data_IF_831253136985
#
_entry.id   IF_831253136985
#
_cell.length_a   1.000
_cell.length_b   1.000
_cell.length_c   1.000
_cell.angle_alpha   90.00
_cell.angle_beta   90.00
_cell.angle_gamma   90.00
#
_symmetry.space_group_name_H-M   'P 1'
#
loop_
_entity.id
_entity.type
_entity.pdbx_description
1 polymer ?
#
# COMPACT_ATOMS: atom_id res chain seq x y z
N UNK A 1 0.73 -4.24 -11.62
CA UNK A 1 0.10 -2.89 -12.41
C UNK A 1 -0.67 -1.53 -11.16
N UNK A 2 -1.54 -2.76 -10.21
CA UNK A 2 -1.23 -1.23 -8.87
C UNK A 2 -0.25 -0.55 -8.43
N UNK A 3 0.68 -1.13 -8.54
CA UNK A 3 1.46 -0.16 -7.12
C UNK A 3 2.24 0.81 -8.37
N UNK A 4 1.91 0.77 -9.55
CA UNK A 4 2.72 2.46 -10.16
C UNK A 4 1.50 3.52 -9.66
N UNK A 5 0.71 3.06 -9.62
CA UNK A 5 -0.65 4.61 -9.09
C UNK A 5 0.11 4.99 -7.64
N UNK A 6 0.18 4.44 -6.62
CA UNK A 6 0.64 5.15 -5.33
C UNK A 6 2.14 5.29 -5.15
N UNK A 7 2.65 5.37 -6.35
CA UNK A 7 4.26 6.13 -6.31
C UNK A 7 4.26 7.33 -7.39
N UNK A 8 3.40 6.74 -8.07
CA UNK A 8 3.14 8.66 -8.28
C UNK A 8 2.28 9.34 -7.65
N UNK A 9 1.59 9.17 -6.13
CA UNK A 9 0.98 10.22 -5.33
C UNK A 9 2.32 10.69 -4.23
N UNK A 10 3.02 9.47 -3.92
CA UNK A 10 4.37 9.98 -3.23
C UNK A 10 5.42 10.76 -3.92
N UNK A 11 5.56 11.15 -4.63
CA UNK A 11 5.99 11.77 -5.87
C UNK A 11 5.50 13.34 -6.48
N UNK A 12 3.84 13.01 -6.14
CA UNK A 12 3.19 14.10 -6.71
C UNK A 12 2.46 15.51 -5.55
N UNK A 13 2.12 14.76 -4.34
CA UNK A 13 2.11 15.66 -3.48
C UNK A 13 2.49 17.24 -3.53
N UNK A 14 3.84 17.34 -4.25
CA UNK A 14 4.51 18.67 -4.56
C UNK A 14 3.72 19.10 -5.75
N UNK A 15 3.36 18.10 -6.97
CA UNK A 15 3.07 18.71 -8.07
C UNK A 15 1.53 18.87 -8.17
N UNK A 16 0.85 18.38 -7.58
CA UNK A 16 -0.68 19.18 -7.65
C UNK A 16 -0.67 20.41 -7.08
N UNK A 17 0.16 21.10 -6.82
CA UNK A 17 0.58 22.52 -6.22
C UNK A 17 0.73 23.58 -7.32
N UNK A 18 1.26 22.78 -8.30
CA UNK A 18 2.41 23.61 -9.41
C UNK A 18 1.88 24.05 -10.55
N UNK A 19 0.67 23.35 -11.02
CA UNK A 19 -0.03 23.89 -12.30
C UNK A 19 -1.27 24.80 -12.05
N UNK A 20 -2.06 25.07 -11.24
CA UNK A 20 -3.33 25.70 -11.31
C UNK A 20 -4.40 25.08 -12.02
N UNK A 21 -4.37 23.67 -12.62
CA UNK A 21 -5.43 23.25 -13.07
C UNK A 21 -5.48 21.78 -12.30
N UNK A 22 -6.57 21.98 -12.23
CA UNK A 22 -7.38 20.36 -11.36
C UNK A 22 -7.20 19.28 -12.03
N UNK A 23 -5.50 18.41 -11.66
CA UNK A 23 -5.27 17.29 -12.77
C UNK A 23 -6.49 16.32 -11.57
N UNK A 24 -7.56 15.91 -12.30
CA UNK A 24 -8.01 14.44 -11.66
C UNK A 24 -6.80 13.26 -12.09
N UNK A 25 -6.24 13.03 -11.51
CA UNK A 25 -5.10 11.72 -11.99
C UNK A 25 -5.52 10.17 -11.95
N UNK A 26 -6.89 10.29 -11.23
CA UNK A 26 -7.62 9.00 -11.55
C UNK A 26 -8.77 8.88 -13.03
N UNK A 27 -9.05 10.30 -13.40
CA UNK A 27 -9.64 9.51 -14.72
C UNK A 27 -8.49 9.95 -15.83
N UNK A 28 -8.61 8.91 -16.99
CA UNK A 28 -7.22 9.09 -18.25
C UNK A 28 -7.37 8.05 -18.93
N UNK A 29 -6.65 7.78 -19.27
CA UNK A 29 -6.64 5.83 -20.02
C UNK A 29 -5.17 5.29 -20.27
N UNK A 30 -5.03 4.03 -20.18
CA UNK A 30 -4.26 3.30 -20.36
C UNK A 30 -3.31 3.26 -21.51
N UNK A 31 -2.19 3.69 -21.74
CA UNK A 31 -1.34 4.04 -23.12
C UNK A 31 -0.13 2.92 -23.00
N UNK A 32 0.29 2.39 -24.30
CA UNK A 32 1.20 1.86 -24.55
C UNK A 32 2.77 2.89 -24.28
N UNK A 33 3.68 2.48 -23.60
CA UNK A 33 5.21 2.99 -23.59
C UNK A 33 5.98 2.30 -23.80
N UNK A 34 6.72 2.15 -25.02
CA UNK A 34 7.72 1.08 -24.81
C UNK A 34 9.05 1.43 -23.84
N UNK A 35 9.07 2.59 -23.06
CA UNK A 35 10.08 2.33 -22.08
C UNK A 35 9.63 1.63 -20.44
N UNK A 36 8.15 0.98 -20.85
CA UNK A 36 7.93 0.43 -19.54
C UNK A 36 8.32 -1.08 -19.86
N UNK A 37 8.52 -1.87 -18.87
CA UNK A 37 8.76 -1.43 -17.36
C UNK A 37 9.55 -0.68 -16.78
N UNK A 38 9.40 -0.04 -15.66
CA UNK A 38 10.16 0.91 -14.95
C UNK A 38 11.18 -0.15 -13.77
N UNK A 39 10.93 -1.96 -13.78
CA UNK A 39 12.15 -2.50 -13.61
C UNK A 39 11.74 -3.52 -14.21
N UNK A 40 13.10 -4.58 -14.33
CA UNK A 40 13.11 -5.85 -14.76
C UNK A 40 13.98 -6.73 -13.47
N UNK A 41 13.56 -7.81 -13.57
CA UNK A 41 14.53 -9.02 -12.99
C UNK A 41 14.48 -8.42 -10.97
N UNK A 42 13.46 -8.07 -10.99
CA UNK A 42 14.21 -7.66 -9.44
C UNK A 42 13.87 -9.43 -8.16
N UNK A 43 14.75 -9.16 -7.56
CA UNK A 43 15.05 -10.56 -6.39
C UNK A 43 14.03 -10.57 -5.28
N UNK A 44 12.99 -9.24 -5.27
CA UNK A 44 12.09 -9.09 -3.78
C UNK A 44 10.81 -9.73 -4.24
N UNK A 45 10.70 -9.44 -5.40
CA UNK A 45 9.07 -10.43 -6.14
C UNK A 45 8.96 -11.86 -5.53
N UNK A 46 7.80 -12.26 -4.67
CA UNK A 46 7.49 -12.70 -4.20
C UNK A 46 6.90 -13.87 -5.40
N UNK A 47 7.20 -15.19 -4.97
CA UNK A 47 6.60 -15.89 -6.24
C UNK A 47 5.50 -16.26 -6.90
N UNK A 48 4.45 -15.71 -6.15
CA UNK A 48 3.07 -15.61 -6.55
C UNK A 48 2.64 -14.61 -7.82
N UNK A 49 3.64 -13.08 -7.31
CA UNK A 49 3.94 -12.18 -8.80
C UNK A 49 4.40 -12.14 -9.65
N UNK A 50 5.52 -13.10 -9.38
CA UNK A 50 6.64 -13.27 -10.70
C UNK A 50 6.37 -13.99 -11.46
N UNK A 51 4.70 -13.79 -12.31
CA UNK A 51 4.45 -14.21 -13.75
C UNK A 51 5.50 -14.48 -14.82
N UNK A 52 6.46 -14.08 -15.22
CA UNK A 52 7.41 -14.63 -15.92
C UNK A 52 8.48 -15.69 -15.51
N UNK A 53 8.73 -15.77 -14.49
CA UNK A 53 9.45 -16.54 -13.96
C UNK A 53 8.16 -18.05 -13.99
N UNK A 54 7.11 -17.68 -14.12
CA UNK A 54 6.43 -19.13 -14.03
C UNK A 54 5.50 -19.22 -15.61
N UNK A 55 6.51 -19.06 -16.10
CA UNK A 55 5.90 -19.21 -17.65
C UNK A 55 4.83 -18.49 -18.78
N UNK A 56 4.36 -17.14 -17.90
CA UNK A 56 3.56 -16.37 -18.83
C UNK A 56 4.21 -15.86 -19.92
N UNK A 57 4.09 -16.46 -20.88
CA UNK A 57 4.28 -16.31 -22.52
C UNK A 57 4.48 -14.25 -22.89
N UNK A 58 3.57 -13.82 -23.05
CA UNK A 58 3.17 -12.23 -23.11
C UNK A 58 3.57 -11.75 -22.08
N UNK A 59 4.32 -10.23 -23.10
CA UNK A 59 4.90 -9.78 -21.66
C UNK A 59 3.91 -7.95 -22.55
N UNK A 60 3.04 -7.82 -23.08
CA UNK A 60 2.46 -6.45 -23.60
C UNK A 60 1.75 -5.99 -22.43
N UNK A 61 1.48 -6.55 -21.26
CA UNK A 61 0.87 -6.40 -20.03
C UNK A 61 1.91 -5.38 -18.99
N UNK A 62 3.05 -5.28 -19.49
CA UNK A 62 4.10 -4.67 -18.88
C UNK A 62 4.32 -3.41 -19.23
N UNK A 63 3.91 -3.05 -20.47
CA UNK A 63 4.15 -1.69 -21.18
C UNK A 63 2.97 -0.71 -21.56
N UNK A 64 2.23 -1.10 -20.50
CA UNK A 64 0.86 0.23 -20.21
C UNK A 64 1.37 0.40 -19.14
N UNK A 65 1.43 2.14 -19.40
CA UNK A 65 1.57 3.39 -18.22
C UNK A 65 0.11 4.03 -18.49
N UNK A 66 -0.25 4.70 -17.09
CA UNK A 66 -1.13 5.46 -17.62
C UNK A 66 -1.36 6.72 -17.69
N UNK A 67 -2.17 7.67 -18.10
CA UNK A 67 -2.16 9.02 -18.62
C UNK A 67 -3.05 9.41 -18.03
N UNK A 68 -3.29 10.82 -17.16
CA UNK A 68 -4.91 11.17 -16.98
C UNK A 68 -4.67 12.24 -17.77
N UNK A 69 -6.36 12.42 -18.02
CA UNK A 69 -6.83 13.48 -19.07
C UNK A 69 -5.94 14.76 -19.38
N UNK A 70 -6.30 15.40 -18.16
CA UNK A 70 -6.17 17.04 -18.22
C UNK A 70 -4.50 17.01 -17.64
N UNK A 71 -3.35 16.04 -17.61
CA UNK A 71 -1.99 16.48 -16.72
C UNK A 71 -1.39 15.02 -17.26
N UNK A 72 -0.03 15.41 -17.38
CA UNK A 72 0.90 14.17 -17.93
C UNK A 72 1.83 13.99 -16.28
N UNK A 73 1.71 12.28 -16.59
CA UNK A 73 2.54 12.60 -15.23
C UNK A 73 4.45 12.27 -15.15
N UNK A 74 4.81 12.87 -14.54
CA UNK A 74 6.10 12.69 -14.32
C UNK A 74 6.69 11.29 -14.10
N UNK A 75 7.89 10.71 -15.25
CA UNK A 75 7.90 9.43 -15.49
C UNK A 75 9.12 9.25 -13.83
N UNK A 76 8.85 8.02 -13.35
CA UNK A 76 9.61 7.74 -11.63
C UNK A 76 11.16 7.73 -12.62
N UNK A 77 11.26 8.42 -11.45
CA UNK A 77 12.31 8.81 -11.31
C UNK A 77 13.31 8.28 -9.75
N UNK A 78 14.19 7.68 -9.97
CA UNK A 78 14.38 6.59 -8.46
C UNK A 78 15.43 7.75 -7.62
N UNK A 79 16.30 7.92 -8.44
CA UNK A 79 17.83 8.78 -7.31
C UNK A 79 16.96 10.00 -7.14
N UNK A 80 15.89 10.77 -7.95
CA UNK A 80 15.17 12.00 -7.21
C UNK A 80 14.06 11.46 -6.00
N UNK A 81 13.76 10.57 -6.59
CA UNK A 81 12.84 9.93 -5.15
C UNK A 81 13.62 9.71 -3.61
N UNK A 82 14.59 9.04 -4.22
CA UNK A 82 15.35 8.59 -2.88
C UNK A 82 15.85 9.58 -1.90
N UNK A 83 16.51 10.73 -2.97
CA UNK A 83 17.09 12.12 -1.96
C UNK A 83 16.12 13.09 -1.32
N UNK A 84 14.52 12.97 -2.24
CA UNK A 84 13.62 13.70 -1.87
C UNK A 84 12.78 12.90 -0.36
N UNK A 85 13.23 11.35 -0.15
CA UNK A 85 12.70 10.67 0.90
C UNK A 85 14.09 10.46 1.64
N UNK A 86 14.97 10.59 1.67
CA UNK A 86 16.04 11.02 2.42
C UNK A 86 15.93 11.16 3.82
N UNK A 87 16.06 9.88 4.77
CA UNK A 87 15.97 9.97 5.98
C UNK A 87 14.63 9.78 6.63
N UNK A 88 13.67 9.73 5.59
CA UNK A 88 12.33 9.27 6.08
C UNK A 88 11.72 7.79 5.93
N UNK A 89 10.56 7.20 6.44
CA UNK A 89 9.74 6.07 6.24
C UNK A 89 8.32 6.19 5.80
N UNK A 90 8.43 5.00 5.14
CA UNK A 90 7.11 4.68 4.14
C UNK A 90 6.27 3.53 4.45
N UNK A 91 5.37 3.63 5.26
CA UNK A 91 4.76 2.09 5.20
C UNK A 91 3.03 1.86 4.67
N UNK A 92 2.89 0.45 4.23
CA UNK A 92 1.73 0.19 3.63
C UNK A 92 1.14 -0.53 4.84
N UNK A 93 -0.09 -0.47 4.87
CA UNK A 93 -0.68 -1.06 5.79
C UNK A 93 -2.06 -1.70 5.55
N UNK A 94 -2.70 -2.83 5.07
CA UNK A 94 -3.38 -3.24 4.77
C UNK A 94 -3.80 -4.73 4.68
N UNK A 95 -4.41 -5.06 3.45
CA UNK A 95 -4.42 -6.53 3.37
C UNK A 95 -3.10 -7.11 2.05
N UNK A 96 -3.38 -7.52 1.51
CA UNK A 96 -2.58 -8.58 0.22
C UNK A 96 -1.66 -7.74 -0.66
N UNK A 97 -3.11 -6.42 -0.88
CA UNK A 97 -2.58 -5.69 -1.95
C UNK A 97 -1.40 -4.38 -1.17
N UNK A 98 -1.26 -4.00 -0.61
CA UNK A 98 -0.40 -3.81 0.47
C UNK A 98 1.13 -3.84 0.28
N UNK A 99 1.12 -5.49 0.21
CA UNK A 99 1.92 -6.48 0.00
C UNK A 99 2.72 -5.59 -1.61
N UNK A 100 1.65 -6.10 -2.56
CA UNK A 100 2.39 -6.01 -3.98
C UNK A 100 2.82 -4.55 -4.22
N UNK A 101 2.33 -3.72 -3.43
CA UNK A 101 2.82 -1.93 -2.99
C UNK A 101 3.81 -1.93 -3.36
N UNK A 102 4.80 -2.46 -1.39
CA UNK A 102 5.51 -2.46 -1.34
C UNK A 102 6.27 -3.34 -1.98
N UNK A 103 6.24 -4.51 -2.59
CA UNK A 103 7.22 -4.83 -3.22
C UNK A 103 8.06 -4.56 -4.53
N UNK A 104 6.71 -3.66 -5.27
CA UNK A 104 7.14 -3.38 -6.20
C UNK A 104 7.91 -1.74 -6.15
N UNK A 105 7.61 -1.24 -5.11
CA UNK A 105 8.40 0.31 -4.86
C UNK A 105 9.99 -0.27 -4.56
N UNK A 106 9.99 -1.43 -3.32
CA UNK A 106 11.35 -1.60 -2.88
C UNK A 106 12.31 -2.19 -4.45
N UNK A 107 11.78 -3.01 -5.56
CA UNK A 107 11.78 -3.39 -6.77
C UNK A 107 12.72 -2.15 -7.73
N UNK A 108 11.59 -0.75 -7.58
CA UNK A 108 11.85 -0.09 -8.60
C UNK A 108 13.04 0.44 -7.88
N UNK A 109 13.59 0.79 -6.17
CA UNK A 109 14.59 1.15 -6.10
C UNK A 109 16.16 0.73 -6.47
N UNK A 110 15.57 -0.44 -5.83
CA UNK A 110 16.72 -1.45 -6.21
C UNK A 110 17.18 -1.32 -7.12
N UNK A 111 16.27 -1.73 -8.65
CA UNK A 111 16.96 -1.75 -9.48
C UNK A 111 17.55 -0.52 -10.32
N UNK A 112 17.29 0.53 -9.82
CA UNK A 112 17.67 2.01 -10.40
C UNK A 112 18.85 1.63 -9.62
N UNK A 113 19.50 1.44 -8.55
CA UNK A 113 20.90 1.41 -7.87
C UNK A 113 20.94 -0.06 -6.91
N UNK A 114 21.77 -1.15 -7.74
CA UNK A 114 21.66 -2.59 -8.04
C UNK A 114 22.70 -2.88 -6.67
N UNK A 115 23.31 -1.83 -6.43
CA UNK A 115 25.07 -1.89 -5.81
C UNK A 115 24.96 -1.55 -4.69
N UNK A 116 23.86 -0.53 -4.20
CA UNK A 116 23.68 0.02 -3.01
C UNK A 116 23.42 -0.59 -1.84
N UNK A 117 23.80 -0.96 -1.25
CA UNK A 117 23.85 -1.81 0.64
C UNK A 117 21.93 -1.54 1.02
N UNK A 118 21.34 -2.36 1.48
CA UNK A 118 20.13 -2.59 1.92
C UNK A 118 20.41 -3.60 3.02
N UNK A 119 19.17 -3.54 3.93
CA UNK A 119 18.66 -4.42 4.76
C UNK A 119 17.42 -4.86 5.03
N UNK A 120 16.75 -6.18 5.26
CA UNK A 120 15.98 -6.47 5.33
C UNK A 120 15.49 -7.20 6.61
N UNK A 121 14.21 -7.20 7.36
CA UNK A 121 13.83 -7.84 8.30
C UNK A 121 12.52 -7.70 8.38
N UNK A 122 11.93 -9.33 8.79
CA UNK A 122 10.65 -9.35 9.19
C UNK A 122 10.64 -9.26 10.49
N UNK A 123 9.53 -8.79 11.35
CA UNK A 123 9.26 -8.45 12.92
C UNK A 123 8.30 -9.19 13.10
N UNK A 124 7.63 -10.21 13.80
CA UNK A 124 6.56 -11.21 14.14
C UNK A 124 5.25 -11.51 13.02
N UNK A 125 5.92 -11.62 12.18
CA UNK A 125 5.12 -12.39 10.55
C UNK A 125 4.68 -11.32 10.70
N UNK A 126 4.14 -9.87 10.88
CA UNK A 126 3.21 -8.85 10.30
C UNK A 126 4.15 -7.58 9.66
N UNK A 127 5.20 -7.21 10.32
CA UNK A 127 5.93 -5.77 9.73
C UNK A 127 7.09 -6.72 8.99
N UNK A 128 7.05 -6.54 7.33
CA UNK A 128 8.23 -6.73 6.77
C UNK A 128 9.51 -4.95 6.74
N UNK A 129 10.16 -4.90 7.02
CA UNK A 129 11.21 -3.69 6.44
C UNK A 129 12.11 -3.48 5.94
N UNK A 130 12.04 -2.99 4.77
CA UNK A 130 13.53 -3.00 3.65
C UNK A 130 13.91 -1.18 3.95
N UNK A 131 15.20 -1.32 4.40
CA UNK A 131 16.22 -0.02 4.31
C UNK A 131 17.06 0.15 3.43
N UNK A 132 17.35 0.92 2.87
CA UNK A 132 17.98 1.16 1.80
C UNK A 132 19.08 2.27 2.64
N UNK A 133 19.99 1.51 3.02
CA UNK A 133 21.08 2.75 3.96
C UNK A 133 22.23 3.50 3.62
N UNK A 134 22.34 4.01 2.55
CA UNK A 134 22.71 5.22 1.62
C UNK A 134 21.99 6.24 2.00
N UNK A 135 20.63 6.16 2.06
CA UNK A 135 19.77 6.96 1.78
C UNK A 135 18.73 6.65 2.84
N UNK A 136 19.03 6.29 4.48
CA UNK A 136 18.15 6.21 5.51
C UNK A 136 16.76 6.35 5.32
N UNK A 137 16.76 5.15 4.02
CA UNK A 137 14.96 5.16 3.55
C UNK A 137 14.69 4.14 4.22
N UNK A 138 13.28 4.27 4.66
CA UNK A 138 13.04 2.95 5.29
C UNK A 138 10.97 2.92 4.71
N UNK A 139 11.08 1.41 3.73
CA UNK A 139 9.97 0.90 3.06
C UNK A 139 9.27 -0.16 3.87
N UNK A 140 8.45 -0.27 4.44
CA UNK A 140 7.47 -0.92 5.32
C UNK A 140 6.19 -1.43 4.94
N UNK A 141 5.86 -2.93 5.40
CA UNK A 141 4.66 -3.41 4.88
C UNK A 141 4.37 -3.35 6.48
N UNK A 142 2.88 -3.55 6.79
CA UNK A 142 2.48 -4.06 7.90
C UNK A 142 0.82 -4.40 7.61
N UNK A 143 1.37 -6.21 7.76
CA UNK A 143 -0.25 -6.71 7.65
C UNK A 143 -1.20 -6.29 8.35
N UNK A 144 -2.29 -6.20 8.12
CA UNK A 144 -3.11 -5.48 9.14
C UNK A 144 -4.61 -5.86 7.78
N UNK A 145 -4.85 -6.44 7.65
CA UNK A 145 -6.23 -6.44 6.30
C UNK A 145 -7.28 -6.31 6.42
N UNK A 146 -7.64 -5.90 7.90
CA UNK A 146 -9.15 -5.32 8.03
C UNK A 146 -8.83 -3.93 8.92
N UNK A 147 -7.78 -3.45 8.87
CA UNK A 147 -7.14 -2.29 10.06
C UNK A 147 -7.07 -2.34 11.35
N UNK A 148 -8.74 -2.48 11.76
CA UNK A 148 -8.89 -2.82 13.49
C UNK A 148 -8.36 -4.54 13.94
N UNK A 149 -8.42 -4.21 15.21
CA UNK A 149 -7.92 -5.36 15.39
C UNK A 149 -8.89 -6.87 15.34
N UNK A 150 -7.71 -7.74 14.94
CA UNK A 150 -8.34 -9.39 14.55
C UNK A 150 -7.46 -9.44 15.88
N UNK A 151 -8.43 -9.89 16.86
CA UNK A 151 -7.69 -10.66 18.61
C UNK A 151 -8.24 -12.07 18.40
N UNK A 152 -7.18 -13.00 19.20
CA UNK A 152 -8.05 -14.25 19.63
C UNK A 152 -8.15 -14.03 21.25
N UNK A 153 -9.40 -14.56 21.18
CA UNK A 153 -9.75 -14.48 22.50
C UNK A 153 -10.54 -15.96 23.36
N UNK A 154 -11.15 -15.86 24.42
CA UNK A 154 -12.01 -17.34 24.61
C UNK A 154 -12.44 -17.95 23.99
N UNK A 155 -13.71 -17.12 23.54
CA UNK A 155 -14.36 -17.30 22.26
C UNK A 155 -14.34 -18.00 20.69
N UNK A 156 -12.75 -17.58 20.89
CA UNK A 156 -12.30 -17.57 19.28
C UNK A 156 -11.81 -16.59 18.61
N UNK A 157 -11.07 -16.31 17.55
CA UNK A 157 -10.52 -15.37 16.51
C UNK A 157 -11.87 -14.12 17.06
N UNK A 158 -11.63 -12.97 17.21
CA UNK A 158 -12.84 -12.10 17.58
C UNK A 158 -12.26 -10.72 16.68
N UNK A 159 -13.07 -10.29 15.68
CA UNK A 159 -12.93 -8.93 14.62
C UNK A 159 -13.69 -7.84 15.67
N UNK A 160 -13.09 -6.61 16.09
CA UNK A 160 -13.09 -6.22 17.01
C UNK A 160 -13.08 -5.10 15.56
N UNK A 161 -14.30 -4.10 15.60
CA UNK A 161 -14.71 -2.96 14.85
C UNK A 161 -14.43 -1.99 15.10
N UNK A 162 -14.58 -1.24 16.23
CA UNK A 162 -14.03 -0.38 17.17
C UNK A 162 -12.78 -0.16 17.64
N UNK A 163 -11.76 -0.95 17.59
CA UNK A 163 -10.58 -1.22 18.16
C UNK A 163 -9.14 -0.92 17.15
N UNK A 164 -8.36 0.07 17.32
CA UNK A 164 -6.88 0.16 16.39
C UNK A 164 -5.82 -0.28 16.96
N UNK A 165 -5.88 -0.80 18.60
CA UNK A 165 -4.77 -0.70 19.32
C UNK A 165 -2.89 -1.06 18.23
N UNK A 166 -3.12 -2.25 17.41
CA UNK A 166 -2.11 -2.24 16.18
C UNK A 166 -1.45 -0.82 15.56
N UNK A 167 -2.51 0.00 16.35
CA UNK A 167 -2.35 1.54 15.20
C UNK A 167 -0.97 2.11 15.66
N UNK A 168 -0.52 1.51 17.05
CA UNK A 168 0.57 2.64 17.82
C UNK A 168 1.79 2.20 17.13
N UNK A 169 2.01 1.18 15.96
CA UNK A 169 3.47 1.05 15.11
C UNK A 169 3.35 1.92 13.61
N UNK A 170 2.07 2.61 13.80
CA UNK A 170 1.81 3.76 12.26
C UNK A 170 2.43 4.80 12.96
N UNK A 171 2.66 5.52 14.23
CA UNK A 171 2.86 6.71 14.67
C UNK A 171 4.28 6.65 14.19
N UNK A 172 4.59 8.13 14.11
CA UNK A 172 5.86 8.04 13.56
C UNK A 172 6.72 7.87 12.19
N UNK A 173 5.24 7.21 11.18
CA UNK A 173 5.82 7.06 9.98
C UNK A 173 5.96 8.35 9.00
N UNK A 174 6.47 8.93 7.87
CA UNK A 174 6.48 10.20 7.33
C UNK A 174 5.41 9.40 6.25
N UNK A 175 5.09 8.78 5.71
CA UNK A 175 4.06 8.34 5.07
C UNK A 175 3.27 7.11 5.22
N UNK A 176 2.22 7.08 5.34
CA UNK A 176 1.43 6.13 5.76
C UNK A 176 -0.22 5.41 4.43
N UNK A 177 0.62 4.50 3.87
CA UNK A 177 -0.62 4.16 2.80
C UNK A 177 -1.41 2.78 3.15
N UNK A 178 -2.92 2.94 3.46
CA UNK A 178 -3.49 2.70 3.77
C UNK A 178 -4.33 1.82 2.64
N UNK A 179 -4.68 0.08 2.80
CA UNK A 179 -5.90 -0.49 2.00
C UNK A 179 -6.63 -1.46 2.55
N UNK A 180 -7.80 -1.58 2.54
CA UNK A 180 -8.75 -2.69 3.18
C UNK A 180 -9.91 -3.44 2.15
N UNK A 181 -9.93 -4.44 1.97
CA UNK A 181 -10.97 -4.91 1.11
C UNK A 181 -11.30 -6.38 0.89
N UNK A 182 -9.49 -7.05 0.37
CA UNK A 182 -9.68 -8.31 -0.50
C UNK A 182 -9.78 -9.20 0.68
N UNK A 183 -9.61 -9.35 1.90
CA UNK A 183 -9.77 -10.17 3.09
C UNK A 183 -10.96 -10.22 3.74
N UNK A 184 -11.93 -9.18 3.65
CA UNK A 184 -13.34 -9.05 4.06
C UNK A 184 -14.12 -10.00 3.79
N UNK A 185 -14.26 -10.57 2.35
CA UNK A 185 -14.44 -11.85 1.47
C UNK A 185 -14.18 -13.55 2.53
N UNK A 186 -12.85 -13.18 2.70
CA UNK A 186 -12.45 -14.76 3.79
C UNK A 186 -12.92 -14.13 4.77
N UNK A 187 -13.73 -14.81 5.64
CA UNK A 187 -14.06 -15.17 7.02
C UNK A 187 -13.16 -15.71 7.82
N UNK A 188 -12.30 -14.95 8.18
CA UNK A 188 -11.34 -15.09 8.71
C UNK A 188 -11.45 -15.04 10.51
N UNK A 189 -12.49 -14.93 11.09
CA UNK A 189 -12.82 -14.54 12.33
C UNK A 189 -13.84 -15.10 12.68
N UNK A 190 -14.12 -15.83 13.75
CA UNK A 190 -15.16 -16.63 14.49
C UNK A 190 -16.31 -15.73 15.05
N UNK A 191 -16.48 -14.34 15.14
CA UNK A 191 -16.89 -13.38 15.99
C UNK A 191 -16.14 -11.90 15.26
N UNK A 192 -17.44 -11.36 15.11
CA UNK A 192 -17.20 -9.68 15.10
C UNK A 192 -17.80 -8.71 16.76
N UNK A 193 -17.09 -7.93 16.85
CA UNK A 193 -17.75 -7.34 17.92
C UNK A 193 -17.45 -6.15 17.64
N UNK A 194 -18.36 -5.60 18.24
CA UNK A 194 -18.74 -3.87 17.88
C UNK A 194 -19.10 -3.17 19.48
N UNK A 195 -19.07 -2.72 19.82
CA UNK A 195 -19.38 -2.08 21.36
C UNK A 195 -19.82 -3.04 22.46
N UNK A 196 -19.32 -4.02 22.41
CA UNK A 196 -19.76 -4.72 23.59
C UNK A 196 -20.20 -6.02 23.20
N UNK A 197 -20.85 -5.42 22.15
CA UNK A 197 -21.73 -6.90 21.12
C UNK A 197 -21.14 -7.77 20.30
N UNK A 198 -21.59 -8.89 20.78
CA UNK A 198 -20.89 -10.25 19.90
C UNK A 198 -21.98 -10.89 19.02
N UNK A 199 -21.41 -10.89 17.86
CA UNK A 199 -22.34 -11.61 16.61
C UNK A 199 -21.16 -12.43 15.79
N UNK A 200 -21.67 -13.96 15.17
CA UNK A 200 -21.54 -14.60 14.51
C UNK A 200 -21.17 -14.07 13.10
N UNK A 201 -21.62 -13.05 12.79
CA UNK A 201 -21.61 -12.67 11.12
C UNK A 201 -22.31 -11.24 10.87
N UNK A 202 -21.68 -10.08 10.15
CA UNK A 202 -22.48 -8.92 10.19
C UNK A 202 -22.16 -9.14 8.42
N UNK A 203 -23.57 -8.11 7.35
CA UNK A 203 -22.99 -7.97 6.51
C UNK A 203 -21.59 -7.21 6.51
N UNK A 204 -20.66 -7.86 4.97
CA UNK A 204 -19.26 -7.28 5.01
C UNK A 204 -19.23 -5.62 4.90
N UNK A 205 -20.30 -4.96 3.86
CA UNK A 205 -20.47 -3.71 3.54
C UNK A 205 -20.54 -2.65 4.75
N UNK A 206 -21.57 -3.17 6.03
CA UNK A 206 -21.66 -2.63 6.98
C UNK A 206 -20.79 -2.77 8.20
N UNK A 207 -19.98 -3.78 8.11
CA UNK A 207 -18.40 -4.21 8.76
C UNK A 207 -17.28 -2.98 8.34
N UNK A 208 -16.92 -3.31 6.46
CA UNK A 208 -16.60 -2.06 6.76
C UNK A 208 -16.25 -0.81 6.69
N UNK A 209 -17.94 -0.34 6.26
CA UNK A 209 -18.13 0.55 7.00
C UNK A 209 -17.72 1.25 8.21
N UNK A 210 -18.46 0.34 9.32
CA UNK A 210 -17.73 0.75 10.68
C UNK A 210 -15.89 0.45 10.87
N UNK A 211 -15.58 -0.32 10.17
CA UNK A 211 -13.90 -0.29 10.58
C UNK A 211 -13.41 0.90 10.05
N UNK A 212 -14.04 1.52 9.01
CA UNK A 212 -13.09 2.37 8.14
C UNK A 212 -13.71 3.47 9.34
N UNK A 213 -14.87 3.69 9.65
CA UNK A 213 -15.34 5.20 10.42
C UNK A 213 -13.80 4.89 11.16
N UNK A 214 -14.12 3.57 12.01
CA UNK A 214 -13.13 3.87 13.82
C UNK A 214 -11.12 4.16 12.76
N UNK A 215 -11.33 3.79 11.82
CA UNK A 215 -9.57 3.80 11.51
C UNK A 215 -9.66 5.59 10.56
N UNK A 216 -10.69 6.44 10.54
CA UNK A 216 -10.83 7.34 10.14
C UNK A 216 -10.66 7.97 11.51
N UNK A 217 -11.38 8.10 12.41
CA UNK A 217 -11.86 8.93 13.44
C UNK A 217 -10.02 8.61 14.57
N UNK A 218 -9.47 7.17 14.02
CA UNK A 218 -8.09 7.13 14.82
C UNK A 218 -6.89 7.78 14.08
N UNK A 219 -7.18 7.75 12.91
CA UNK A 219 -6.28 8.76 11.98
C UNK A 219 -6.09 10.75 12.55
N UNK A 220 -7.47 11.07 12.56
CA UNK A 220 -7.71 12.44 13.06
C UNK A 220 -7.52 12.67 14.17
N UNK A 221 -7.42 11.95 15.30
CA UNK A 221 -7.09 11.78 16.78
C UNK A 221 -5.42 11.47 16.85
N UNK A 222 -4.89 10.41 16.11
CA UNK A 222 -3.68 10.15 16.56
C UNK A 222 -2.64 10.53 15.37
N UNK A 223 -2.80 10.70 14.18
CA UNK A 223 -1.77 11.41 13.11
C UNK A 223 -1.46 13.24 13.10
N UNK A 224 -0.81 13.45 12.89
CA UNK A 224 -0.18 15.31 13.18
C UNK A 224 0.02 15.14 11.19
N UNK A 225 -1.00 15.69 10.43
CA UNK A 225 -0.53 15.77 8.94
C UNK A 225 0.06 16.69 8.29
N UNK A 226 1.07 17.92 9.42
CA UNK A 226 1.93 18.23 9.59
C UNK A 226 3.36 17.78 9.42
N UNK A 227 3.13 16.18 9.99
CA UNK A 227 4.32 15.68 10.03
C UNK A 227 4.36 14.23 9.02
N UNK A 228 3.11 13.85 8.93
CA UNK A 228 2.65 12.50 8.41
C UNK A 228 2.09 12.74 7.19
N UNK A 229 2.25 12.31 6.13
CA UNK A 229 0.80 12.17 5.08
C UNK A 229 0.23 10.59 5.11
N UNK A 230 -0.95 10.56 4.81
CA UNK A 230 -1.60 9.68 4.74
C UNK A 230 -2.11 9.69 3.17
N UNK A 231 -2.22 8.22 2.92
CA UNK A 231 -3.38 8.14 1.81
C UNK A 231 -4.04 6.55 2.31
N UNK A 232 -4.92 6.73 1.35
CA UNK A 232 -5.99 5.50 1.46
C UNK A 232 -5.98 5.28 0.14
N UNK A 233 -6.06 3.74 -0.47
CA UNK A 233 -5.46 2.82 -1.49
C UNK A 233 -6.96 2.54 -1.90
N UNK A 234 -7.89 2.91 -3.09
CA UNK A 234 -9.40 2.76 -3.37
C UNK A 234 -9.53 0.79 -3.75
N UNK A 235 -10.28 0.62 -3.69
CA UNK A 235 -10.92 -1.12 -4.15
C UNK A 235 -10.00 -1.52 -5.13
N UNK A 236 -9.27 -2.34 -5.14
CA UNK A 236 -8.66 -3.39 -6.56
C UNK A 236 -9.70 -4.29 -6.98
N UNK A 237 -9.76 -4.11 -8.31
CA UNK A 237 -10.64 -5.01 -8.67
C UNK A 237 -10.11 -6.71 -8.62
N UNK A 238 -11.03 -7.49 -8.88
CA UNK A 238 -11.13 -8.74 -9.31
C UNK A 238 -11.82 -8.92 -10.68
N UNK A 239 -11.07 -9.92 -11.15
CA UNK A 239 -11.49 -10.00 -13.04
C UNK A 239 -12.07 -11.78 -12.74
N UNK A 240 -12.70 -12.15 -12.17
CA UNK A 240 -13.40 -13.55 -12.07
C UNK A 240 -14.89 -12.89 -12.53
N UNK A 241 -14.81 -14.42 -13.84
CA UNK A 241 -16.20 -14.29 -13.92
C UNK A 241 -17.34 -14.72 -13.18
#
# INVERSE_FOLDING_TARGET
MAATYLLLCLSLLAVALVQGQQCNFFEGSWVIDDAYPLYTNCSFISDGFNCQKYGRPDNKYLKYRWKPTACELPRFNALNFLEKFRGKSIMFVGDSISRNQYESLICMLHSAIPNANYSRSTRDGNISLFELTEYEIKVMRNQKAYLVDLVQEKVGNVLKLDSIQGGKLWLGIDVLVFNSWHWWNRKTWDYIEFRGNYVKDMDRIVALKIALTTWADWVNISINPKNTTVFFQGLSPTHYE
#
